data_IF_320758381757
#
_entry.id   IF_320758381757
#
_cell.length_a   1.000
_cell.length_b   1.000
_cell.length_c   1.000
_cell.angle_alpha   90.00
_cell.angle_beta   90.00
_cell.angle_gamma   90.00
#
_symmetry.space_group_name_H-M   'P 1'
#
loop_
_entity.id
_entity.type
_entity.pdbx_description
1 polymer ?
#
# COMPACT_ATOMS: atom_id res chain seq x y z
N UNK A 1 -26.58 7.77 15.81
CA UNK A 1 -25.80 7.75 14.49
C UNK A 1 -25.84 9.84 14.19
N UNK A 2 -25.05 10.49 13.34
CA UNK A 2 -25.50 11.35 12.59
C UNK A 2 -25.72 10.95 11.26
N UNK A 3 -26.68 12.05 10.50
CA UNK A 3 -26.92 11.77 9.27
C UNK A 3 -25.72 11.43 8.36
N UNK A 4 -24.88 12.35 8.31
CA UNK A 4 -23.73 12.37 7.86
C UNK A 4 -22.69 10.67 7.96
N UNK A 5 -22.53 9.73 9.16
CA UNK A 5 -22.10 8.87 9.41
C UNK A 5 -23.19 7.67 8.63
N UNK A 6 -23.89 7.82 8.68
CA UNK A 6 -25.03 7.08 8.29
C UNK A 6 -24.92 6.84 6.48
N UNK A 7 -24.92 8.47 5.78
CA UNK A 7 -24.38 8.68 4.55
C UNK A 7 -23.08 7.76 3.72
N UNK A 8 -22.01 8.36 4.67
CA UNK A 8 -20.50 8.08 4.32
C UNK A 8 -21.08 5.83 4.96
N UNK A 9 -21.65 5.88 5.71
CA UNK A 9 -21.47 4.13 5.72
C UNK A 9 -22.20 3.45 4.31
N UNK A 10 -23.26 4.05 3.80
CA UNK A 10 -23.99 3.77 2.38
C UNK A 10 -24.16 3.81 1.27
N UNK A 11 -22.66 4.93 0.90
CA UNK A 11 -21.73 5.14 -0.09
C UNK A 11 -21.24 3.96 -0.69
N UNK A 12 -20.97 3.74 -1.72
CA UNK A 12 -20.23 3.22 -2.64
C UNK A 12 -19.21 3.80 -2.39
N UNK A 13 -17.56 2.93 -2.44
CA UNK A 13 -16.13 3.39 -1.92
C UNK A 13 -15.39 2.77 -2.98
N UNK A 14 -14.07 3.37 -3.04
CA UNK A 14 -12.97 2.94 -3.74
C UNK A 14 -12.10 2.74 -2.50
N UNK A 15 -10.90 2.16 -2.87
CA UNK A 15 -9.71 1.38 -2.23
C UNK A 15 -8.85 1.89 -3.41
N UNK A 16 -7.84 2.65 -3.35
CA UNK A 16 -6.87 2.50 -4.49
C UNK A 16 -5.61 2.83 -3.90
N UNK A 17 -5.26 3.00 -2.29
CA UNK A 17 -4.06 2.46 -1.66
C UNK A 17 -4.26 1.47 -0.95
N UNK A 18 -3.87 0.07 -0.86
CA UNK A 18 -3.79 -0.63 0.28
C UNK A 18 -2.59 -1.40 0.21
N UNK A 19 -1.68 -1.99 1.30
CA UNK A 19 -0.58 -2.83 1.30
C UNK A 19 -1.60 -3.90 1.23
N UNK A 20 -1.84 -5.12 1.09
CA UNK A 20 -2.16 -6.84 1.62
C UNK A 20 -1.70 -6.89 2.65
N UNK A 21 -0.04 -7.03 2.74
CA UNK A 21 0.32 -6.97 4.15
C UNK A 21 -0.04 -6.10 5.25
N UNK A 22 -0.06 -4.71 4.90
CA UNK A 22 -0.68 -3.96 5.96
C UNK A 22 -1.97 -4.06 6.37
N UNK A 23 -3.04 -5.39 5.54
CA UNK A 23 -4.22 -6.17 6.20
C UNK A 23 -4.13 -6.88 7.20
N UNK A 24 -2.90 -7.18 7.14
CA UNK A 24 -2.80 -8.18 8.30
C UNK A 24 -2.52 -8.09 9.82
N UNK A 25 -4.41 -8.16 10.49
CA UNK A 25 -4.36 -8.28 11.67
C UNK A 25 -3.82 -8.80 12.95
N UNK A 26 -3.16 -7.91 14.01
CA UNK A 26 -2.87 -8.79 15.26
C UNK A 26 -3.20 -10.22 15.85
N UNK A 27 -4.28 -10.43 15.47
CA UNK A 27 -5.50 -11.26 15.81
C UNK A 27 -4.91 -12.64 14.96
N UNK A 28 -5.27 -12.34 13.49
CA UNK A 28 -4.30 -13.14 12.54
C UNK A 28 -2.85 -13.57 12.48
N UNK A 29 -2.72 -12.78 12.65
CA UNK A 29 -0.69 -12.54 13.00
C UNK A 29 -0.18 -14.12 13.45
N UNK A 30 -1.22 -13.72 15.18
CA UNK A 30 -0.87 -14.56 16.18
C UNK A 30 -1.50 -16.56 15.26
N UNK A 31 -2.71 -16.16 14.74
CA UNK A 31 -3.32 -17.42 14.49
C UNK A 31 -2.33 -18.37 13.39
N UNK A 32 -1.96 -17.34 12.55
CA UNK A 32 -0.62 -17.58 11.42
C UNK A 32 0.52 -18.13 11.91
N UNK A 33 1.35 -17.37 12.85
CA UNK A 33 2.96 -17.73 13.60
C UNK A 33 2.31 -19.59 14.15
N UNK A 34 0.94 -19.56 14.95
CA UNK A 34 0.81 -20.69 15.43
C UNK A 34 0.46 -21.74 14.57
N UNK A 35 0.17 -21.42 13.07
CA UNK A 35 -0.34 -22.95 12.02
C UNK A 35 0.95 -22.38 11.74
N UNK A 36 1.67 -21.39 11.44
CA UNK A 36 3.50 -22.03 11.25
C UNK A 36 4.67 -22.07 11.94
N UNK A 37 4.18 -22.94 12.81
CA UNK A 37 5.33 -22.77 13.77
C UNK A 37 6.64 -21.52 13.61
N UNK A 38 6.06 -20.27 13.62
CA UNK A 38 6.70 -18.88 13.45
C UNK A 38 6.74 -18.27 15.18
N UNK A 39 8.08 -18.29 15.44
CA UNK A 39 7.91 -17.40 16.67
C UNK A 39 7.81 -15.84 17.01
N UNK A 40 6.81 -14.92 16.88
CA UNK A 40 6.48 -13.60 17.34
C UNK A 40 7.50 -13.29 18.30
N UNK A 41 8.28 -12.18 18.43
CA UNK A 41 8.53 -11.44 19.32
C UNK A 41 7.91 -10.76 20.53
N UNK A 42 6.61 -11.27 20.30
CA UNK A 42 5.42 -10.67 21.17
C UNK A 42 4.67 -11.62 21.75
N UNK A 43 4.23 -11.53 23.38
CA UNK A 43 3.40 -12.67 23.66
C UNK A 43 1.98 -13.07 23.34
N UNK A 44 1.48 -11.82 23.47
CA UNK A 44 -0.06 -11.41 22.89
C UNK A 44 -0.46 -10.73 21.78
N UNK A 45 -1.70 -10.45 21.51
CA UNK A 45 -2.36 -9.68 20.78
C UNK A 45 -2.37 -8.58 21.32
N UNK A 46 -2.34 -8.37 22.64
CA UNK A 46 -2.32 -7.44 22.98
C UNK A 46 -0.94 -6.31 23.37
N UNK A 47 -0.14 -6.86 23.45
CA UNK A 47 1.54 -6.56 23.95
C UNK A 47 1.81 -5.91 21.95
N UNK A 48 1.43 -6.37 20.98
CA UNK A 48 1.67 -6.06 19.72
C UNK A 48 0.59 -5.03 18.84
N UNK A 49 -0.23 -5.01 19.67
CA UNK A 49 -1.54 -3.64 19.39
C UNK A 49 -0.97 -2.31 20.03
N UNK A 50 -0.28 -2.47 21.20
CA UNK A 50 0.77 -1.93 21.99
C UNK A 50 1.96 -1.56 21.42
N UNK A 51 2.86 -2.12 20.09
CA UNK A 51 4.22 -1.96 19.71
C UNK A 51 3.61 -0.70 18.24
N UNK A 52 2.20 -0.85 18.10
CA UNK A 52 2.30 0.26 17.08
C UNK A 52 2.35 2.07 17.09
N UNK A 53 3.40 2.15 17.81
CA UNK A 53 3.33 3.46 18.22
C UNK A 53 4.70 4.02 17.36
N UNK A 54 4.74 4.49 16.21
CA UNK A 54 6.03 4.79 15.47
C UNK A 54 5.99 6.19 15.70
N UNK A 55 7.01 7.02 15.28
CA UNK A 55 7.71 8.39 15.25
C UNK A 55 7.89 8.26 13.61
N UNK A 56 8.14 7.56 12.73
CA UNK A 56 8.59 7.80 11.34
C UNK A 56 8.12 6.09 10.73
N UNK A 57 8.22 6.21 9.28
CA UNK A 57 8.04 4.96 8.38
C UNK A 57 8.84 4.08 8.96
N UNK A 58 10.56 4.16 8.68
CA UNK A 58 11.36 3.13 9.22
C UNK A 58 10.67 2.27 10.70
N UNK A 59 10.54 2.95 11.73
CA UNK A 59 9.69 2.30 12.91
C UNK A 59 8.61 1.76 12.41
N UNK A 60 7.92 2.19 11.84
CA UNK A 60 7.01 0.99 11.08
C UNK A 60 7.26 -0.35 10.19
N UNK A 61 8.18 0.36 9.19
CA UNK A 61 8.93 -1.22 8.41
C UNK A 61 9.64 -1.88 9.13
N UNK A 62 10.25 -1.66 10.15
CA UNK A 62 10.68 -3.03 11.03
C UNK A 62 9.69 -3.76 11.98
N UNK A 63 8.77 -3.61 11.98
CA UNK A 63 7.81 -3.67 12.12
C UNK A 63 7.07 -4.51 11.16
N UNK A 64 6.78 -4.40 10.39
CA UNK A 64 5.66 -4.72 9.29
C UNK A 64 6.35 -6.35 8.65
N UNK A 65 8.23 -6.14 8.36
CA UNK A 65 8.58 -6.83 7.47
C UNK A 65 8.80 -8.22 8.77
N UNK A 66 8.88 -7.58 9.88
CA UNK A 66 8.46 -8.91 10.84
C UNK A 66 6.91 -9.58 10.84
N UNK A 67 6.32 -8.67 10.69
CA UNK A 67 4.80 -9.17 10.73
C UNK A 67 4.51 -10.24 9.90
N UNK A 68 5.14 -9.82 8.50
CA UNK A 68 5.05 -10.56 7.56
C UNK A 68 5.51 -12.14 7.61
N UNK A 69 6.77 -12.04 8.37
CA UNK A 69 6.98 -13.44 8.49
C UNK A 69 5.95 -14.76 8.89
N UNK A 70 4.77 -14.44 8.94
CA UNK A 70 3.83 -15.57 9.24
C UNK A 70 3.16 -15.75 8.30
N UNK A 71 3.33 -15.29 7.41
CA UNK A 71 3.05 -15.61 5.77
C UNK A 71 3.58 -16.79 4.98
N UNK A 72 3.39 -18.00 4.73
CA UNK A 72 4.30 -18.64 4.41
C UNK A 72 3.75 -19.62 3.38
N UNK A 73 2.34 -19.59 3.31
CA UNK A 73 1.64 -21.14 2.37
C UNK A 73 0.35 -19.96 1.57
N UNK A 74 0.24 -20.72 0.18
CA UNK A 74 -0.67 -19.80 -0.64
C UNK A 74 -2.14 -19.86 0.52
N UNK A 75 -2.27 -20.91 1.07
CA UNK A 75 -3.87 -20.16 2.64
C UNK A 75 -3.53 -19.49 3.61
N UNK A 76 -2.10 -18.71 3.43
CA UNK A 76 -2.18 -17.80 4.40
C UNK A 76 -1.83 -16.76 3.39
N UNK A 77 -1.65 -16.46 2.95
CA UNK A 77 -2.41 -15.13 1.49
C UNK A 77 -3.46 -15.31 0.99
N UNK A 78 -4.43 -16.44 0.95
CA UNK A 78 -5.71 -16.83 0.60
C UNK A 78 -6.86 -16.16 1.98
N UNK A 79 -6.28 -16.36 2.84
CA UNK A 79 -6.58 -15.95 4.39
C UNK A 79 -6.37 -14.18 4.68
N UNK A 80 -5.54 -14.12 4.55
CA UNK A 80 -5.44 -12.63 5.09
C UNK A 80 -6.15 -11.79 3.55
N UNK A 81 -5.96 -12.19 2.49
CA UNK A 81 -6.74 -11.21 1.10
C UNK A 81 -8.11 -11.31 1.63
N UNK A 82 -9.07 -12.51 1.40
CA UNK A 82 -10.42 -12.84 1.78
C UNK A 82 -10.50 -12.28 3.37
N UNK A 83 -10.34 -11.93 3.91
CA UNK A 83 -10.23 -11.21 5.03
C UNK A 83 -10.19 -9.48 5.11
N UNK A 84 -9.57 -9.88 4.31
CA UNK A 84 -9.98 -7.66 3.97
C UNK A 84 -10.32 -7.66 2.58
N UNK A 85 -10.88 -8.17 2.22
CA UNK A 85 -12.33 -8.57 0.92
C UNK A 85 -13.29 -8.65 1.73
N UNK A 86 -13.68 -9.42 2.45
CA UNK A 86 -14.76 -9.22 3.79
C UNK A 86 -14.76 -7.88 4.44
N UNK A 87 -13.87 -7.39 4.66
CA UNK A 87 -13.91 -6.11 5.02
C UNK A 87 -14.73 -4.72 4.45
N UNK A 88 -13.88 -4.87 3.49
CA UNK A 88 -13.97 -3.78 2.22
C UNK A 88 -16.11 -4.61 1.77
N UNK A 89 -16.48 -5.23 1.62
CA UNK A 89 -17.63 -5.53 1.63
C UNK A 89 -18.81 -5.11 2.58
N UNK A 90 -18.27 -5.31 4.13
CA UNK A 90 -18.85 -4.49 5.31
C UNK A 90 -19.11 -2.96 5.26
N UNK A 91 -17.79 -2.52 4.35
CA UNK A 91 -17.70 -1.20 4.44
C UNK A 91 -18.02 -0.27 2.60
N UNK A 92 -18.89 -1.67 1.99
CA UNK A 92 -19.22 -0.96 0.76
C UNK A 92 -18.40 -0.67 -0.42
N UNK A 93 -17.14 -1.13 -0.32
CA UNK A 93 -16.07 -0.73 -1.38
C UNK A 93 -16.52 -1.82 -1.90
N UNK A 94 -16.18 -1.09 -3.61
CA UNK A 94 -17.12 -2.00 -4.61
C UNK A 94 -15.83 -2.59 -5.71
N UNK A 95 -14.35 -1.24 -5.38
CA UNK A 95 -13.61 -1.43 -6.14
C UNK A 95 -11.91 -1.34 -4.99
N UNK A 96 -10.84 -2.02 -5.21
CA UNK A 96 -9.80 -1.79 -4.53
C UNK A 96 -8.81 -2.21 -5.56
N UNK A 97 -7.63 -1.28 -5.81
CA UNK A 97 -6.45 -1.80 -5.92
C UNK A 97 -5.39 -1.46 -5.09
N UNK A 98 -4.58 -2.77 -4.85
CA UNK A 98 -4.08 -3.93 -4.02
C UNK A 98 -2.23 -3.55 -3.87
N UNK A 99 -1.74 -3.61 -3.72
CA UNK A 99 -0.19 -3.49 -3.78
C UNK A 99 -0.19 -4.80 -2.98
N UNK A 100 1.14 -5.31 -3.50
CA UNK A 100 1.82 -6.69 -2.56
C UNK A 100 3.41 -6.75 -2.91
N UNK A 101 4.53 -7.24 -2.08
CA UNK A 101 5.65 -6.75 -2.02
C UNK A 101 6.45 -8.42 -2.03
N UNK A 102 6.22 -8.83 -3.37
CA UNK A 102 6.73 -9.81 -3.52
C UNK A 102 8.41 -10.02 -2.95
N UNK A 103 9.35 -9.24 -2.83
CA UNK A 103 10.50 -9.19 -2.02
C UNK A 103 10.70 -9.43 -0.91
N UNK A 104 9.60 -8.91 0.09
CA UNK A 104 9.45 -9.04 1.27
C UNK A 104 9.15 -10.70 1.86
N UNK A 105 8.29 -11.50 0.48
CA UNK A 105 8.25 -12.89 0.78
C UNK A 105 9.65 -13.64 0.47
N UNK A 106 10.13 -13.48 -0.88
CA UNK A 106 11.26 -14.09 -1.79
C UNK A 106 12.54 -14.46 -0.62
N UNK A 107 12.80 -13.30 -0.20
CA UNK A 107 14.01 -13.00 0.64
C UNK A 107 14.00 -14.19 1.49
N UNK A 108 12.87 -14.37 1.91
CA UNK A 108 12.40 -15.35 3.21
C UNK A 108 12.05 -16.76 2.31
N UNK A 109 12.40 -16.85 1.57
CA UNK A 109 12.35 -18.63 1.18
C UNK A 109 10.87 -19.10 0.19
N UNK A 110 9.62 -17.44 -0.01
CA UNK A 110 8.35 -18.11 -0.25
C UNK A 110 8.51 -17.76 -2.07
N UNK A 111 7.95 -18.97 -2.48
CA UNK A 111 8.26 -18.43 -3.82
C UNK A 111 7.15 -17.61 -4.17
N UNK A 112 7.28 -16.94 -5.28
CA UNK A 112 6.32 -16.37 -5.98
C UNK A 112 5.12 -16.83 -6.63
N UNK A 113 4.94 -18.00 -6.90
CA UNK A 113 3.69 -18.58 -7.45
C UNK A 113 2.80 -18.74 -5.76
N UNK A 114 3.42 -19.19 -4.90
CA UNK A 114 2.80 -19.14 -3.30
C UNK A 114 1.60 -18.06 -3.12
N UNK A 115 2.79 -16.86 -3.22
CA UNK A 115 1.84 -15.94 -3.08
C UNK A 115 0.94 -15.37 -3.77
N UNK A 116 1.42 -15.48 -4.79
CA UNK A 116 0.20 -15.26 -6.18
C UNK A 116 -0.91 -15.73 -6.10
N UNK A 117 -0.64 -17.48 -6.20
CA UNK A 117 -1.83 -18.31 -6.14
C UNK A 117 -2.93 -18.04 -5.06
N UNK A 118 -2.52 -17.52 -3.82
CA UNK A 118 -3.81 -17.49 -2.65
C UNK A 118 -4.14 -15.82 -2.99
N UNK A 119 -3.41 -14.98 -3.36
CA UNK A 119 -4.19 -13.44 -3.58
C UNK A 119 -4.93 -13.55 -4.54
N UNK A 120 -4.86 -14.24 -5.77
CA UNK A 120 -5.75 -14.58 -7.09
C UNK A 120 -6.70 -14.95 -6.81
N UNK A 121 -6.77 -15.91 -6.42
CA UNK A 121 -7.87 -17.04 -5.59
C UNK A 121 -8.96 -16.10 -4.93
N UNK A 122 -8.14 -15.56 -3.79
CA UNK A 122 -9.50 -14.92 -3.46
C UNK A 122 -10.12 -13.45 -3.66
N UNK A 123 -9.19 -13.42 -4.60
CA UNK A 123 -9.79 -12.04 -5.52
C UNK A 123 -10.76 -12.77 -6.44
N UNK A 124 -10.75 -13.21 -7.08
CA UNK A 124 -11.31 -13.84 -7.96
C UNK A 124 -12.81 -14.61 -7.42
N UNK A 125 -12.46 -14.83 -5.98
CA UNK A 125 -14.05 -15.50 -5.27
C UNK A 125 -14.73 -13.90 -4.96
N UNK A 126 -13.63 -13.13 -4.58
CA UNK A 126 -14.62 -11.38 -4.31
C UNK A 126 -15.24 -11.34 -5.34
N UNK A 127 -14.76 -11.25 -6.82
CA UNK A 127 -15.98 -11.11 -7.59
C UNK A 127 -16.86 -11.42 -8.21
N UNK A 128 -16.88 -13.19 -7.74
CA UNK A 128 -17.98 -13.58 -7.84
C UNK A 128 -19.21 -13.71 -6.97
N UNK A 129 -18.11 -13.95 -5.50
CA UNK A 129 -19.61 -13.89 -4.20
C UNK A 129 -19.64 -12.30 -3.66
N UNK A 130 -19.09 -11.40 -3.35
CA UNK A 130 -18.84 -9.84 -3.06
C UNK A 130 -19.10 -8.47 -3.76
N UNK A 131 -19.28 -9.08 -5.24
CA UNK A 131 -19.03 -8.11 -6.19
C UNK A 131 -18.15 -7.32 -6.24
N UNK A 132 -17.17 -7.62 -5.06
CA UNK A 132 -15.79 -6.42 -5.47
C UNK A 132 -14.74 -6.70 -6.86
N UNK A 133 -14.43 -5.60 -7.78
CA UNK A 133 -13.66 -5.70 -8.73
C UNK A 133 -12.15 -5.38 -7.49
N UNK A 134 -11.30 -5.59 -8.35
CA UNK A 134 -10.08 -5.74 -8.09
C UNK A 134 -8.62 -5.64 -8.70
N UNK A 135 -7.61 -4.55 -8.81
CA UNK A 135 -6.57 -4.67 -9.33
C UNK A 135 -5.27 -4.88 -8.88
N UNK A 136 -4.61 -5.66 -9.21
CA UNK A 136 -2.84 -5.91 -8.68
C UNK A 136 -1.85 -4.85 -9.06
N UNK A 137 -1.11 -4.41 -7.73
CA UNK A 137 0.28 -3.55 -8.59
C UNK A 137 1.37 -4.17 -7.34
N UNK A 138 2.30 -4.74 -8.05
CA UNK A 138 3.25 -5.38 -7.64
C UNK A 138 4.43 -4.12 -7.39
N UNK A 139 4.72 -3.80 -6.05
CA UNK A 139 5.62 -3.25 -5.64
C UNK A 139 7.36 -3.72 -5.72
N UNK A 140 8.18 -2.97 -5.96
CA UNK A 140 9.29 -2.71 -5.40
C UNK A 140 9.93 -2.16 -4.62
N UNK A 141 10.17 -2.77 -3.22
CA UNK A 141 11.21 -2.32 -2.44
C UNK A 141 12.32 -1.59 -2.57
N UNK A 142 12.13 0.05 -2.20
CA UNK A 142 13.10 1.17 -2.83
C UNK A 142 14.84 1.10 -2.02
N UNK A 143 14.50 0.05 -0.79
CA UNK A 143 15.83 0.00 0.21
C UNK A 143 16.58 -1.01 -0.80
N UNK A 144 16.28 -1.64 -1.09
CA UNK A 144 16.72 -2.54 -2.41
C UNK A 144 17.08 -2.26 -3.24
N UNK A 145 18.00 -2.88 -4.16
CA UNK A 145 19.00 -2.34 -5.51
C UNK A 145 17.52 -2.81 -6.83
N UNK A 146 18.05 -1.54 -7.66
CA UNK A 146 17.17 -1.97 -9.13
C UNK A 146 17.53 -3.49 -9.67
N UNK A 147 18.45 -4.34 -9.32
CA UNK A 147 18.58 -5.40 -9.85
C UNK A 147 17.70 -6.29 -9.13
N UNK A 148 17.56 -6.33 -8.02
CA UNK A 148 16.77 -7.33 -7.44
C UNK A 148 15.20 -6.35 -8.11
N UNK A 149 14.85 -5.14 -7.74
CA UNK A 149 13.45 -5.43 -8.79
C UNK A 149 13.70 -6.14 -9.75
N UNK A 150 14.59 -5.46 -10.86
CA UNK A 150 14.69 -5.95 -12.38
C UNK A 150 14.51 -8.37 -11.84
N UNK A 151 14.94 -8.87 -11.11
CA UNK A 151 15.10 -10.01 -10.89
C UNK A 151 13.42 -10.45 -10.53
N UNK A 152 12.59 -9.70 -9.92
CA UNK A 152 11.33 -9.73 -8.93
C UNK A 152 10.05 -9.74 -10.47
N UNK A 153 10.43 -8.59 -11.78
CA UNK A 153 9.92 -8.58 -12.64
C UNK A 153 9.82 -9.47 -13.16
N UNK A 154 11.03 -10.01 -13.44
CA UNK A 154 11.59 -11.57 -14.38
C UNK A 154 10.83 -13.04 -13.57
N UNK A 155 10.86 -12.92 -12.34
CA UNK A 155 9.72 -13.64 -11.40
C UNK A 155 8.17 -13.00 -11.58
N UNK A 156 7.94 -11.96 -12.17
CA UNK A 156 6.52 -12.33 -12.24
C UNK A 156 6.46 -12.53 -13.75
N UNK A 157 7.01 -12.79 -14.91
CA UNK A 157 6.36 -13.16 -16.63
C UNK A 157 5.81 -13.58 -16.55
N UNK A 158 5.07 -14.76 -15.43
CA UNK A 158 4.06 -15.59 -15.82
C UNK A 158 2.76 -15.24 -14.95
N UNK A 159 2.84 -14.25 -14.36
CA UNK A 159 1.96 -13.47 -13.85
C UNK A 159 1.69 -12.31 -14.15
N UNK A 160 1.78 -12.01 -15.50
CA UNK A 160 1.67 -10.27 -15.63
C UNK A 160 -0.13 -10.20 -16.44
N UNK A 161 -0.60 -11.13 -16.52
CA UNK A 161 -1.98 -11.55 -17.05
C UNK A 161 -3.01 -10.69 -15.71
N UNK A 162 -2.16 -10.98 -14.77
CA UNK A 162 -2.83 -10.98 -13.28
C UNK A 162 -2.52 -9.62 -12.56
N UNK A 163 -1.39 -8.72 -12.82
CA UNK A 163 -0.59 -7.64 -12.14
C UNK A 163 -1.18 -6.17 -13.25
N UNK A 164 -1.97 -5.57 -12.55
CA UNK A 164 -1.91 -3.93 -13.20
C UNK A 164 -0.72 -3.54 -13.81
N UNK A 165 -0.17 -3.08 -12.85
CA UNK A 165 1.10 -1.91 -12.74
C UNK A 165 2.12 -2.33 -11.96
N UNK A 166 2.93 -2.03 -12.19
CA UNK A 166 4.38 -1.78 -11.04
C UNK A 166 4.32 -0.58 -9.77
N UNK A 167 4.77 -1.10 -8.47
CA UNK A 167 5.18 0.38 -7.92
C UNK A 167 6.25 0.06 -7.15
N UNK A 168 6.60 1.71 -6.87
CA UNK A 168 7.65 1.56 -5.64
C UNK A 168 7.54 1.98 -4.19
N UNK A 169 7.92 1.93 -3.09
CA UNK A 169 7.39 1.79 -2.39
C UNK A 169 8.44 1.63 -0.82
N UNK A 170 8.23 1.32 0.52
CA UNK A 170 8.96 0.86 1.29
C UNK A 170 9.98 2.52 1.82
N UNK A 171 10.98 2.46 2.32
CA UNK A 171 11.62 3.94 3.06
C UNK A 171 11.96 4.81 1.64
N UNK A 172 11.33 5.42 1.98
CA UNK A 172 11.00 6.56 1.42
C UNK A 172 12.55 7.63 1.02
N UNK A 173 13.15 7.71 2.24
CA UNK A 173 14.41 8.89 3.10
C UNK A 173 15.48 8.09 2.24
N UNK A 174 16.42 8.61 1.16
CA UNK A 174 17.52 8.12 0.75
C UNK A 174 17.74 7.81 -0.47
N UNK A 175 16.37 6.88 -0.66
CA UNK A 175 16.44 6.07 -1.84
C UNK A 175 15.36 6.86 -2.81
N UNK A 176 15.59 7.58 -4.07
CA UNK A 176 15.01 8.46 -4.63
C UNK A 176 14.69 7.71 -5.93
N UNK A 177 13.55 7.99 -6.69
CA UNK A 177 12.97 7.34 -7.90
C UNK A 177 13.78 7.13 -8.82
N UNK A 178 15.04 7.92 -8.89
CA UNK A 178 16.02 7.85 -9.89
C UNK A 178 16.53 6.78 -10.24
N UNK A 179 16.99 5.71 -8.74
CA UNK A 179 17.65 4.63 -8.73
C UNK A 179 16.92 3.38 -9.72
N UNK A 180 15.38 3.30 -10.13
CA UNK A 180 14.76 2.28 -10.52
C UNK A 180 14.50 2.71 -11.94
N UNK A 181 15.10 3.73 -12.62
CA UNK A 181 14.55 4.11 -13.94
C UNK A 181 14.42 2.87 -14.93
N UNK A 182 15.31 1.38 -14.80
CA UNK A 182 15.15 0.80 -15.81
C UNK A 182 14.01 -0.46 -15.69
N UNK A 183 13.57 -0.41 -14.49
CA UNK A 183 12.46 -1.55 -13.92
C UNK A 183 11.57 -0.92 -14.76
N UNK A 184 11.01 0.41 -14.48
CA UNK A 184 10.12 0.81 -14.57
C UNK A 184 10.14 1.26 -16.45
N UNK A 185 11.19 1.14 -16.93
CA UNK A 185 10.83 1.55 -18.67
C UNK A 185 10.00 -0.08 -19.19
N UNK A 186 9.34 -0.79 -18.29
CA UNK A 186 9.10 -2.51 -18.84
C UNK A 186 7.66 -2.83 -19.73
N UNK A 187 7.36 -1.64 -19.71
CA UNK A 187 5.69 -1.41 -20.50
C UNK A 187 4.41 -1.57 -19.36
N UNK A 188 4.30 -1.87 -18.28
CA UNK A 188 3.30 -1.99 -17.42
C UNK A 188 3.36 -0.38 -16.43
N UNK A 189 1.38 -0.59 -16.60
CA UNK A 189 1.05 1.02 -15.52
C UNK A 189 1.98 0.84 -14.47
N UNK A 190 2.24 2.26 -13.68
CA UNK A 190 3.54 3.07 -13.27
C UNK A 190 2.81 3.46 -12.42
N UNK A 191 3.19 3.40 -10.98
CA UNK A 191 2.97 3.97 -9.66
C UNK A 191 4.28 4.28 -8.39
N UNK A 192 3.83 5.19 -7.61
CA UNK A 192 5.10 5.50 -6.88
C UNK A 192 4.83 6.24 -6.07
N UNK A 193 5.20 5.97 -4.11
CA UNK A 193 5.14 6.51 -3.25
C UNK A 193 6.26 7.72 -3.61
N UNK A 194 5.89 8.76 -3.33
CA UNK A 194 6.57 9.94 -3.27
C UNK A 194 6.14 10.57 -2.89
N UNK A 195 6.77 12.04 -2.16
CA UNK A 195 6.56 13.17 -1.26
C UNK A 195 5.39 12.62 0.02
N UNK A 196 5.82 11.54 0.70
CA UNK A 196 5.26 11.18 1.89
C UNK A 196 6.07 12.07 2.74
N UNK A 197 7.29 11.49 2.81
CA UNK A 197 8.47 11.92 3.84
C UNK A 197 9.72 12.39 2.98
N UNK A 198 9.63 12.05 1.75
CA UNK A 198 10.58 12.51 0.34
C UNK A 198 10.25 13.83 0.39
N UNK A 199 11.43 14.56 0.09
CA UNK A 199 10.95 16.22 -0.68
C UNK A 199 10.22 15.55 -2.24
N UNK A 200 10.07 17.28 -2.27
CA UNK A 200 9.42 17.59 -3.73
C UNK A 200 10.14 17.40 -4.46
N UNK A 201 11.44 16.86 -4.73
CA UNK A 201 12.31 16.28 -5.74
C UNK A 201 11.84 14.64 -6.14
N UNK A 202 11.11 14.37 -5.17
CA UNK A 202 11.19 12.85 -5.74
C UNK A 202 9.97 12.34 -6.44
N UNK A 203 9.07 13.80 -6.22
CA UNK A 203 7.56 13.77 -7.43
C UNK A 203 8.16 13.96 -8.54
N UNK A 204 8.94 14.79 -8.29
CA UNK A 204 9.89 15.38 -9.88
C UNK A 204 10.10 14.15 -10.98
N UNK A 205 10.98 13.32 -9.67
CA UNK A 205 11.61 12.48 -10.27
C UNK A 205 11.01 10.90 -11.28
N UNK A 206 9.77 10.81 -10.01
CA UNK A 206 8.78 9.90 -10.50
C UNK A 206 7.91 10.56 -11.61
N UNK A 207 7.54 11.38 -12.15
CA UNK A 207 7.21 12.28 -12.93
C UNK A 207 7.70 12.29 -14.50
N UNK A 208 9.08 12.36 -13.86
CA UNK A 208 9.85 12.27 -15.16
C UNK A 208 10.98 11.49 -15.37
N UNK A 209 11.68 10.97 -14.55
CA UNK A 209 11.92 10.00 -15.08
C UNK A 209 11.62 8.15 -14.62
N UNK A 210 10.35 8.01 -14.24
CA UNK A 210 9.91 6.77 -14.13
C UNK A 210 8.20 7.00 -14.94
N UNK A 211 8.25 8.17 -15.35
CA UNK A 211 6.59 8.06 -15.85
C UNK A 211 5.56 7.73 -15.28
N UNK A 212 5.23 7.62 -13.99
CA UNK A 212 4.48 7.24 -13.45
C UNK A 212 2.85 7.63 -13.61
N UNK A 213 1.84 6.69 -13.74
CA UNK A 213 0.35 7.35 -13.91
C UNK A 213 -0.17 7.68 -12.65
N UNK A 214 0.13 7.37 -11.23
CA UNK A 214 -0.42 8.30 -9.97
C UNK A 214 0.66 8.21 -9.22
N UNK A 215 0.82 8.96 -8.42
CA UNK A 215 1.77 9.46 -7.52
C UNK A 215 0.88 8.68 -6.26
N UNK A 216 1.53 8.19 -5.30
CA UNK A 216 1.36 7.47 -4.01
C UNK A 216 1.29 8.37 -3.04
N UNK A 217 0.45 9.09 -2.06
CA UNK A 217 0.40 10.18 -0.85
C UNK A 217 0.90 11.75 -1.92
N UNK A 218 1.98 11.80 -2.06
CA UNK A 218 2.28 13.23 -2.54
C UNK A 218 2.04 14.41 -1.76
N UNK A 219 1.69 14.32 -0.50
CA UNK A 219 1.60 15.05 0.50
C UNK A 219 2.38 16.22 0.58
N UNK A 220 3.80 16.42 0.24
CA UNK A 220 4.69 17.39 -0.10
C UNK A 220 5.24 17.90 -0.84
N UNK A 221 3.72 17.62 -2.29
CA UNK A 221 3.84 18.80 -3.05
C UNK A 221 3.35 19.70 -3.08
N UNK A 222 2.97 19.98 -2.11
CA UNK A 222 2.62 21.76 -1.54
C UNK A 222 3.38 22.47 -1.16
N UNK A 223 5.15 21.83 -0.86
CA UNK A 223 6.19 23.11 -0.51
C UNK A 223 6.73 23.37 -1.95
N UNK A 224 6.08 22.61 -3.01
CA UNK A 224 6.28 23.65 -3.95
C UNK A 224 5.53 24.10 -4.76
N UNK A 225 4.82 25.40 -5.27
CA UNK A 225 4.15 26.20 -6.22
C UNK A 225 3.91 25.45 -7.33
N UNK A 226 5.59 25.71 -7.98
CA UNK A 226 5.50 25.06 -9.42
C UNK A 226 4.92 23.49 -9.77
N UNK A 227 5.39 22.85 -8.92
CA UNK A 227 5.24 21.20 -8.74
C UNK A 227 3.62 21.05 -8.93
N UNK A 228 3.04 21.51 -7.97
CA UNK A 228 1.66 21.87 -7.41
C UNK A 228 0.65 21.74 -8.48
N UNK A 229 0.96 23.10 -9.07
CA UNK A 229 0.10 23.43 -10.68
C UNK A 229 0.77 22.29 -11.71
N UNK A 230 1.58 22.22 -11.87
CA UNK A 230 1.95 20.66 -12.38
C UNK A 230 0.69 19.33 -12.94
N UNK A 231 1.02 19.36 -11.58
CA UNK A 231 0.15 18.14 -10.98
C UNK A 231 -1.35 18.42 -11.33
N UNK A 232 -2.11 19.49 -10.86
CA UNK A 232 -3.34 20.31 -11.31
C UNK A 232 -3.67 19.84 -12.85
N UNK A 233 -2.55 20.56 -13.76
CA UNK A 233 -2.75 21.08 -14.93
C UNK A 233 -2.38 18.82 -15.34
N UNK A 234 -1.83 18.17 -15.21
CA UNK A 234 -1.67 16.87 -15.39
C UNK A 234 -2.97 16.31 -15.08
N UNK A 235 -4.07 16.65 -13.92
CA UNK A 235 -5.14 15.91 -13.17
C UNK A 235 -4.26 14.57 -12.83
N UNK A 236 -3.39 14.50 -12.52
CA UNK A 236 -2.14 13.72 -11.56
C UNK A 236 -2.51 12.89 -10.63
N UNK A 237 -3.34 11.65 -10.55
CA UNK A 237 -3.84 10.93 -9.57
C UNK A 237 -2.85 11.00 -7.86
N UNK A 238 -3.38 11.47 -7.23
CA UNK A 238 -2.98 10.70 -5.58
C UNK A 238 -3.90 9.99 -4.81
N UNK A 239 -3.24 9.44 -4.23
CA UNK A 239 -3.51 8.83 -3.32
C UNK A 239 -3.28 8.98 -1.69
N UNK A 240 -3.79 9.82 -1.44
CA UNK A 240 -3.51 10.19 0.20
C UNK A 240 -4.06 9.40 1.75
N UNK A 241 -2.79 9.27 2.24
CA UNK A 241 -3.16 8.56 3.33
C UNK A 241 -3.41 8.69 4.72
N UNK A 242 -4.78 9.73 4.49
CA UNK A 242 -4.47 10.58 6.42
C UNK A 242 -4.34 10.00 7.55
N UNK A 243 -4.78 9.01 7.96
CA UNK A 243 -4.72 8.03 9.05
C UNK A 243 -2.70 7.48 9.09
N UNK A 244 -2.51 7.15 8.56
CA UNK A 244 -1.00 6.60 8.09
C UNK A 244 -0.41 7.89 8.09
N UNK A 245 -0.46 8.99 7.43
CA UNK A 245 0.62 10.13 7.98
C UNK A 245 0.43 10.79 8.97
N UNK A 246 -0.80 10.65 9.88
CA UNK A 246 -0.80 10.49 11.28
C UNK A 246 -0.07 9.72 12.46
N UNK A 247 0.21 8.48 12.02
CA UNK A 247 0.52 7.43 12.40
C UNK A 247 1.83 7.73 12.90
N UNK A 248 2.56 8.18 11.13
CA UNK A 248 3.96 8.17 11.21
C UNK A 248 4.74 9.71 10.87
N UNK A 249 4.04 10.53 12.07
CA UNK A 249 4.05 11.35 12.32
C UNK A 249 4.23 12.49 11.28
N UNK A 250 4.06 12.13 10.21
CA UNK A 250 4.38 13.11 8.78
C UNK A 250 3.40 14.48 8.78
N UNK A 251 2.12 14.24 9.81
CA UNK A 251 1.06 15.08 10.13
C UNK A 251 0.73 15.48 12.13
N UNK A 252 0.61 16.36 12.39
CA UNK A 252 0.84 16.16 14.05
C UNK A 252 -0.30 15.61 14.58
N UNK A 253 -1.25 16.92 13.84
CA UNK A 253 -3.09 16.60 14.09
C UNK A 253 -3.63 15.93 12.67
N UNK A 254 -4.82 15.24 12.59
CA UNK A 254 -5.28 15.06 11.44
C UNK A 254 -5.74 16.32 11.02
N UNK A 255 -6.66 17.52 12.01
CA UNK A 255 -7.32 18.23 11.60
C UNK A 255 -6.29 19.09 10.40
N UNK A 256 -4.73 19.32 10.99
CA UNK A 256 -3.45 19.96 9.73
C UNK A 256 -3.00 19.14 8.85
N UNK A 257 -3.92 17.72 8.43
CA UNK A 257 -3.54 17.34 7.19
C UNK A 257 -4.32 17.99 5.91
N UNK A 258 -3.09 18.10 5.05
CA UNK A 258 -3.10 18.90 3.94
C UNK A 258 -4.40 18.13 2.43
N UNK A 259 -4.88 17.63 2.59
CA UNK A 259 -5.59 17.05 1.89
C UNK A 259 -6.80 17.60 1.74
N UNK A 260 -7.19 19.21 2.49
CA UNK A 260 -8.61 20.12 2.63
C UNK A 260 -7.88 20.72 1.38
N UNK A 261 -6.33 21.44 1.54
CA UNK A 261 -5.95 22.53 0.55
C UNK A 261 -5.11 21.72 -0.55
N UNK A 262 -4.84 20.75 -0.68
CA UNK A 262 -4.87 19.77 -1.85
C UNK A 262 -6.09 19.66 -3.30
N UNK A 263 -7.27 19.65 -2.15
CA UNK A 263 -8.63 19.56 -2.73
C UNK A 263 -8.96 21.04 -3.24
N UNK A 264 -8.63 21.84 -2.41
CA UNK A 264 -9.32 23.24 -2.72
C UNK A 264 -8.02 24.03 -3.80
N UNK A 265 -7.36 23.17 -4.15
CA UNK A 265 -6.47 23.53 -5.41
C UNK A 265 -6.37 22.85 -6.80
N UNK A 266 -7.20 22.47 -6.26
CA UNK A 266 -7.51 21.29 -7.43
C UNK A 266 -6.94 20.06 -7.89
N UNK A 267 -6.45 19.62 -6.97
CA UNK A 267 -5.35 18.49 -6.93
C UNK A 267 -6.30 17.52 -6.94
N UNK A 268 -6.12 16.33 -7.92
CA UNK A 268 -6.70 15.30 -8.34
C UNK A 268 -6.25 13.73 -6.91
N UNK A 269 -6.93 14.22 -5.92
CA UNK A 269 -6.59 13.77 -4.36
C UNK A 269 -7.68 12.84 -4.15
N UNK A 270 -7.71 11.28 -3.82
CA UNK A 270 -8.15 10.72 -3.00
C UNK A 270 -8.08 9.97 -1.50
N UNK A 271 -8.97 9.67 -0.58
CA UNK A 271 -8.58 9.54 0.88
C UNK A 271 -8.17 7.97 0.64
N UNK A 272 -6.99 7.13 1.38
CA UNK A 272 -6.90 5.81 1.21
C UNK A 272 -6.44 5.42 2.61
N UNK A 273 -6.29 4.15 2.78
CA UNK A 273 -6.09 3.47 3.77
C UNK A 273 -4.87 3.21 4.70
N UNK A 274 -4.01 2.74 3.47
CA UNK A 274 -2.67 2.63 3.60
C UNK A 274 -2.22 1.01 4.14
N UNK A 275 -2.11 0.95 5.21
CA UNK A 275 -1.60 -0.30 5.94
C UNK A 275 -2.87 -0.39 7.18
N UNK A 276 -4.06 -0.77 6.84
CA UNK A 276 -5.40 -0.47 7.82
C UNK A 276 -5.27 -1.02 9.16
N UNK A 277 -4.07 -2.14 9.35
CA UNK A 277 -4.18 -2.73 10.21
C UNK A 277 -3.36 -2.18 11.66
N UNK A 278 -2.11 -1.50 11.04
CA UNK A 278 -1.33 -0.66 11.82
C UNK A 278 -1.35 0.66 12.05
N UNK A 279 -2.40 1.03 11.15
CA UNK A 279 -2.48 2.64 11.27
C UNK A 279 -4.15 2.61 11.60
N UNK A 280 -4.87 1.50 12.22
CA UNK A 280 -6.09 1.83 12.90
C UNK A 280 -7.54 2.14 11.89
N UNK A 281 -7.45 2.48 10.68
CA UNK A 281 -8.31 2.17 10.20
C UNK A 281 -8.41 1.72 8.60
N UNK A 282 -9.92 1.20 8.58
CA UNK A 282 -10.33 0.98 7.22
C UNK A 282 -11.27 2.30 5.87
N UNK A 283 -11.82 2.19 5.74
CA UNK A 283 -12.45 3.12 4.87
C UNK A 283 -13.66 3.18 4.89
#
# INVERSE_FOLDING_TARGET
>A
MSELKQLVERLPKTELHIHIEGSLEPAMMFELAERNAVTLPYPDVESIAKAYNFNCLQDFLDLYYKGMSVLQTEQDFYDLTWAYLLRCHQQNVVHCEIFFDPQGHTERGVEFEVFMNGISAALDKAKTELGISSKLIMCFLRHLDEQSALATLQSAEPYLNRITAVGLDSSELGHPPRLFQKVFAKGLKRVAHAGEEGPPEYIYEALDLLNVNRIDHGNRSLEDGTLTQRLVDKKMPLTVCPLSNLRLAVVKDLADHPIRKMLALGLNACINSDDPAYFGGYM
#
